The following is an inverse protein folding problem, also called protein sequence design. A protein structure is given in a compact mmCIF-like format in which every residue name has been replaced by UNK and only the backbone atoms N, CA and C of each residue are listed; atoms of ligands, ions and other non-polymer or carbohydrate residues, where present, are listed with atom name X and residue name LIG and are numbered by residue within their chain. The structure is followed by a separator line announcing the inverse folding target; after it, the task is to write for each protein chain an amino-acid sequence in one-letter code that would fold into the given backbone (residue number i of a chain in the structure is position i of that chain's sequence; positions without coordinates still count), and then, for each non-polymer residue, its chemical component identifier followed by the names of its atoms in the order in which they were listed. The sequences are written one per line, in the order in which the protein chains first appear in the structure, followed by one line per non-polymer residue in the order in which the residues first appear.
data_IF_304177517762
#
_entry.id   IF_304177517762
#
_cell.length_a   1.000
_cell.length_b   1.000
_cell.length_c   1.000
_cell.angle_alpha   90.00
_cell.angle_beta   90.00
_cell.angle_gamma   90.00
#
_symmetry.space_group_name_H-M   'P 1'
#
loop_
_entity.id
_entity.type
_entity.pdbx_description
1 polymer ?
#
# COMPACT_ATOMS: atom_id res chain seq x y z
N UNK A 1 -20.62 -2.54 -11.84
CA UNK A 1 -19.23 -2.94 -11.10
C UNK A 1 -19.14 -1.29 -10.54
N UNK A 2 -19.05 -1.41 -9.30
CA UNK A 2 -19.17 -0.25 -8.15
C UNK A 2 -17.15 0.34 -8.22
N UNK A 3 -17.41 1.18 -8.78
CA UNK A 3 -16.23 2.24 -8.16
C UNK A 3 -16.28 2.19 -6.97
N UNK A 4 -14.77 1.22 -6.23
CA UNK A 4 -14.27 1.59 -5.08
C UNK A 4 -14.03 3.09 -4.51
N UNK A 5 -15.33 4.33 -4.41
CA UNK A 5 -14.49 5.19 -3.86
C UNK A 5 -14.34 5.28 -2.60
N UNK A 6 -12.80 6.00 -2.35
CA UNK A 6 -12.19 5.84 -1.06
C UNK A 6 -13.03 6.15 0.27
N UNK A 7 -13.56 5.47 0.41
CA UNK A 7 -14.79 5.18 2.11
C UNK A 7 -13.67 5.22 3.27
N UNK A 8 -13.97 6.54 3.96
CA UNK A 8 -12.79 6.40 4.95
C UNK A 8 -13.81 6.13 6.66
N UNK A 9 -14.35 4.67 6.38
CA UNK A 9 -14.79 3.99 7.09
C UNK A 9 -13.95 2.79 8.46
N UNK A 10 -12.62 3.28 8.34
CA UNK A 10 -11.79 2.57 9.36
C UNK A 10 -11.81 0.98 9.00
N UNK A 11 -12.19 0.76 7.66
CA UNK A 11 -12.21 -0.93 7.82
C UNK A 11 -10.99 -1.09 6.62
N UNK A 12 -10.79 -2.40 6.58
CA UNK A 12 -9.69 -3.24 5.53
C UNK A 12 -10.96 -3.14 4.29
N UNK A 13 -10.33 -2.58 2.81
CA UNK A 13 -11.32 -3.07 1.55
C UNK A 13 -10.16 -4.43 1.17
N UNK A 14 -11.22 -5.46 0.83
CA UNK A 14 -11.07 -7.10 -0.07
C UNK A 14 -10.87 -6.56 -0.97
N UNK A 15 -9.73 -7.04 -1.71
CA UNK A 15 -9.17 -7.29 -3.21
C UNK A 15 -8.44 -8.37 -3.44
N UNK A 16 -8.41 -8.89 -4.28
CA UNK A 16 -7.44 -10.24 -4.60
C UNK A 16 -6.23 -9.57 -5.83
N UNK A 17 -6.70 -7.92 -6.72
CA UNK A 17 -5.92 -7.80 -7.54
C UNK A 17 -5.10 -6.37 -6.94
N UNK A 18 -5.00 -6.44 -5.78
CA UNK A 18 -4.08 -5.89 -4.95
C UNK A 18 -1.99 -5.88 -5.19
N UNK A 19 -1.33 -5.09 -5.49
CA UNK A 19 0.23 -5.37 -5.58
C UNK A 19 0.78 -3.93 -4.69
N UNK A 20 1.67 -4.33 -4.43
CA UNK A 20 2.91 -3.22 -3.72
C UNK A 20 4.43 -3.75 -4.65
N UNK A 21 4.93 -2.90 -5.40
CA UNK A 21 6.13 -2.72 -5.92
C UNK A 21 7.30 -1.72 -5.29
N UNK A 22 8.19 -2.25 -5.50
CA UNK A 22 9.26 -1.32 -5.85
C UNK A 22 10.49 -1.42 -6.57
N UNK A 23 11.43 -0.84 -6.64
CA UNK A 23 12.43 -0.31 -7.52
C UNK A 23 14.02 -0.32 -6.43
N UNK A 24 15.36 -1.21 -6.41
CA UNK A 24 16.06 -0.77 -5.72
C UNK A 24 16.97 -0.15 -6.76
N UNK A 25 17.23 1.26 -6.97
CA UNK A 25 18.26 2.05 -7.81
C UNK A 25 18.71 1.75 -9.04
N UNK A 26 18.42 0.31 -9.77
CA UNK A 26 17.85 -0.29 -10.79
C UNK A 26 16.48 -0.86 -11.19
N UNK A 27 16.29 -0.76 -12.45
CA UNK A 27 14.63 -1.76 -12.66
C UNK A 27 14.73 -2.95 -12.57
N UNK A 28 15.64 -3.56 -13.00
CA UNK A 28 16.07 -5.19 -12.78
C UNK A 28 16.09 -5.60 -11.57
N UNK A 29 15.90 -5.04 -10.19
CA UNK A 29 16.15 -5.33 -9.13
C UNK A 29 14.92 -4.69 -8.80
N UNK A 30 13.50 -4.68 -9.12
CA UNK A 30 12.23 -4.85 -8.71
C UNK A 30 11.68 -5.71 -7.76
N UNK A 31 11.16 -5.81 -6.75
CA UNK A 31 10.23 -6.37 -6.27
C UNK A 31 8.67 -6.13 -6.65
N UNK A 32 8.17 -7.21 -6.76
CA UNK A 32 6.79 -6.88 -6.76
C UNK A 32 6.26 -8.43 -5.97
N UNK A 33 5.29 -7.88 -5.03
CA UNK A 33 4.30 -8.06 -4.08
C UNK A 33 3.03 -8.24 -3.78
N UNK A 34 2.26 -9.42 -4.08
CA UNK A 34 0.75 -9.72 -4.29
C UNK A 34 0.79 -9.92 -2.86
N UNK A 35 -0.85 -9.26 -2.94
CA UNK A 35 -1.89 -9.92 -1.60
C UNK A 35 -2.02 -11.29 -1.47
N UNK A 36 -1.43 -11.83 -0.13
CA UNK A 36 -1.70 -13.10 0.13
C UNK A 36 -3.50 -12.69 1.36
N UNK A 37 -3.52 -12.06 1.83
CA UNK A 37 -4.77 -11.45 2.65
C UNK A 37 -5.23 -10.72 2.07
N UNK A 38 -6.17 -11.35 1.20
CA UNK A 38 -7.04 -10.49 0.40
C UNK A 38 -8.17 -8.87 0.92
N UNK A 39 -8.60 -9.90 2.11
CA UNK A 39 -9.39 -9.19 3.87
C UNK A 39 -8.64 -8.29 3.55
N UNK A 40 -7.15 -7.65 3.96
CA UNK A 40 -6.53 -7.22 4.31
C UNK A 40 -5.83 -6.24 3.25
N UNK A 41 -6.24 -6.00 1.95
CA UNK A 41 -5.46 -5.38 0.90
C UNK A 41 -5.22 -3.82 1.11
N UNK A 42 -6.09 -3.12 1.49
CA UNK A 42 -6.00 -1.62 1.88
C UNK A 42 -6.67 -1.75 2.96
N UNK A 43 -6.57 -0.18 3.75
CA UNK A 43 -7.14 0.03 4.84
C UNK A 43 -7.31 1.82 4.71
N UNK A 44 -8.22 2.14 4.45
CA UNK A 44 -8.55 3.58 4.47
C UNK A 44 -9.31 4.13 6.32
N UNK A 45 -7.84 5.23 6.21
CA UNK A 45 -8.71 5.94 7.95
C UNK A 45 -8.18 6.68 7.74
N UNK A 46 -9.42 8.14 8.07
CA UNK A 46 -9.19 9.53 8.00
C UNK A 46 -7.45 10.31 8.44
N UNK A 47 -7.43 9.40 9.65
CA UNK A 47 -5.81 10.03 10.38
C UNK A 47 -4.66 9.05 9.32
N UNK A 48 -4.92 8.53 8.79
CA UNK A 48 -3.84 7.89 7.52
C UNK A 48 -3.86 8.69 6.21
N UNK A 49 -2.29 8.65 5.81
CA UNK A 49 -2.46 8.88 4.44
C UNK A 49 -3.08 6.99 3.41
N UNK A 50 -2.37 6.69 2.98
CA UNK A 50 -2.61 5.21 2.01
C UNK A 50 -1.84 4.14 2.78
N UNK A 51 -2.53 3.21 3.14
CA UNK A 51 -2.03 2.06 4.01
C UNK A 51 -2.54 1.00 3.25
N UNK A 52 -1.41 -0.06 2.93
CA UNK A 52 -1.84 -1.32 2.59
C UNK A 52 -1.65 -2.27 3.22
N UNK A 53 -2.48 -3.46 3.03
CA UNK A 53 -1.81 -4.35 3.97
C UNK A 53 -2.00 -4.39 5.03
N UNK A 54 -1.24 -4.73 6.30
CA UNK A 54 -1.26 -4.80 7.61
C UNK A 54 -0.23 -4.03 8.40
N UNK A 55 0.38 -2.82 7.65
CA UNK A 55 1.11 -2.17 7.36
C UNK A 55 2.44 -2.46 6.53
N UNK A 56 2.29 -3.05 5.47
CA UNK A 56 3.23 -3.19 4.25
C UNK A 56 3.37 -2.48 3.83
N UNK A 57 2.49 -1.25 3.60
CA UNK A 57 3.02 -0.08 2.86
C UNK A 57 2.03 0.96 3.62
N UNK A 58 2.25 1.78 4.59
CA UNK A 58 1.75 2.92 5.23
C UNK A 58 2.85 4.10 4.57
N UNK A 59 1.32 5.19 4.46
CA UNK A 59 2.35 6.52 4.00
C UNK A 59 1.43 7.02 4.70
N UNK A 60 2.41 8.60 5.52
CA UNK A 60 1.56 9.66 6.26
C UNK A 60 1.11 8.48 7.52
N UNK A 61 1.26 7.75 8.09
CA UNK A 61 0.55 6.71 8.94
C UNK A 61 0.48 7.54 10.57
N UNK A 62 -0.02 7.26 11.53
CA UNK A 62 -0.55 7.77 12.59
C UNK A 62 0.60 8.30 13.30
N UNK A 63 0.50 9.98 13.32
CA UNK A 63 1.97 10.86 14.02
C UNK A 63 2.94 10.86 12.67
N UNK A 64 2.55 11.00 11.32
CA UNK A 64 2.97 11.22 10.64
C UNK A 64 4.58 10.27 9.96
N UNK A 65 4.83 9.31 10.53
CA UNK A 65 5.66 7.93 10.37
C UNK A 65 4.79 7.75 8.85
N UNK A 66 6.04 7.23 8.09
CA UNK A 66 5.88 5.92 6.98
C UNK A 66 6.34 4.89 7.74
N UNK A 67 5.84 3.98 7.15
CA UNK A 67 5.73 1.92 7.48
C UNK A 67 6.12 1.61 6.48
N UNK A 68 6.55 0.37 6.25
CA UNK A 68 7.15 -0.69 5.51
C UNK A 68 7.20 -1.91 6.38
N UNK A 69 6.61 -3.04 6.74
CA UNK A 69 6.76 -4.69 7.07
C UNK A 69 6.18 -5.60 6.65
N UNK A 70 6.96 -6.73 6.30
CA UNK A 70 5.59 -7.92 5.42
C UNK A 70 4.88 -8.61 6.87
N UNK A 71 3.62 -8.32 6.17
CA UNK A 71 2.59 -8.74 6.87
C UNK A 71 1.63 -9.65 5.91
N UNK A 72 0.68 -8.55 5.41
CA UNK A 72 -0.52 -9.12 4.27
C UNK A 72 -0.21 -9.32 2.90
N UNK A 73 1.12 -9.11 2.37
CA UNK A 73 1.38 -8.65 1.11
C UNK A 73 3.25 -10.24 1.05
N UNK A 74 2.90 -10.89 0.26
CA UNK A 74 3.95 -11.74 -0.13
C UNK A 74 5.38 -11.46 -0.07
N UNK A 75 5.56 -10.55 0.43
CA UNK A 75 7.41 -10.11 0.17
C UNK A 75 7.34 -8.60 0.93
N UNK A 76 8.47 -8.31 1.46
CA UNK A 76 8.92 -6.77 2.01
C UNK A 76 9.20 -6.54 0.61
N UNK A 77 8.82 -5.04 0.60
CA UNK A 77 9.28 -4.28 -0.46
C UNK A 77 10.68 -3.43 -0.59
N UNK A 78 10.91 -3.40 1.03
CA UNK A 78 11.95 -2.06 1.15
C UNK A 78 13.05 -3.39 2.47
N UNK A 79 14.10 -2.51 2.29
CA UNK A 79 14.74 -3.17 3.82
C UNK A 79 14.69 -2.23 4.78
N UNK A 80 14.37 -2.43 5.99
CA UNK A 80 14.22 -1.49 7.11
C UNK A 80 12.59 -1.25 7.23
N UNK A 81 12.22 -0.61 8.72
CA UNK A 81 10.56 -0.70 8.76
C UNK A 81 9.94 1.13 8.55
N UNK A 82 11.23 1.77 8.64
CA UNK A 82 10.62 3.40 8.81
C UNK A 82 11.49 4.33 7.26
N UNK A 83 10.52 5.04 6.86
CA UNK A 83 10.92 5.75 5.51
C UNK A 83 10.53 7.40 5.66
N UNK A 84 11.12 7.62 4.88
CA UNK A 84 10.69 9.59 4.41
C UNK A 84 9.77 9.17 3.12
N UNK A 85 8.98 10.18 2.56
CA UNK A 85 8.50 10.45 1.05
C UNK A 85 8.82 11.46 0.94
N UNK A 86 9.74 11.68 -0.09
CA UNK A 86 9.84 13.23 -0.62
C UNK A 86 9.13 13.86 -1.31
N UNK A 87 8.15 12.92 -2.29
CA UNK A 87 7.33 12.78 -3.07
C UNK A 87 6.19 11.66 -3.30
N UNK A 88 5.31 12.40 -3.46
CA UNK A 88 3.53 10.98 -3.88
C UNK A 88 2.71 11.72 -4.86
N UNK A 89 2.75 10.74 -5.72
CA UNK A 89 1.99 10.80 -6.68
C UNK A 89 0.54 9.91 -7.25
N UNK A 90 -0.77 10.58 -7.00
CA UNK A 90 -1.82 9.57 -7.30
C UNK A 90 -2.37 9.78 -8.85
N UNK A 91 -2.00 8.07 -9.29
CA UNK A 91 -2.53 7.84 -10.43
C UNK A 91 -4.22 7.20 -10.68
N UNK A 92 -4.97 7.26 -11.34
CA UNK A 92 -6.35 6.33 -11.34
C UNK A 92 -6.20 6.35 -13.14
N UNK A 93 -6.50 5.03 -13.38
CA UNK A 93 -6.56 4.81 -15.04
C UNK A 93 -8.29 4.18 -14.66
N UNK A 94 -8.32 5.13 -16.54
CA UNK A 94 -9.82 4.69 -16.89
C UNK A 94 -9.61 3.76 -17.80
N UNK A 95 -10.66 2.71 -18.38
CA UNK A 95 -10.56 1.92 -19.22
C UNK A 95 -12.04 2.50 -20.14
N UNK A 96 -12.04 2.76 -21.24
CA UNK A 96 -12.70 3.45 -22.43
C UNK A 96 -13.59 1.92 -22.75
#
# INVERSE_FOLDING_TARGET
MDLQAWKSDREYAFTKDSFIFSFNDRIENYILSRVMDENKATFNRFEYGSSFGSSDLDILCMFGDNLSKKASYEKSIRDGNKFTVEECELYRIYKF
#
